data_IF_192940694987
#
_entry.id   IF_192940694987
#
_cell.length_a   1.000
_cell.length_b   1.000
_cell.length_c   1.000
_cell.angle_alpha   90.00
_cell.angle_beta   90.00
_cell.angle_gamma   90.00
#
_symmetry.space_group_name_H-M   'P 1'
#
loop_
_entity.id
_entity.type
_entity.pdbx_description
1 polymer ?
#
# COMPACT_ATOMS: atom_id res chain seq x y z
N UNK A 1 20.30 40.37 -10.41
CA UNK A 1 20.63 39.59 -11.00
C UNK A 1 20.17 38.50 -11.74
N UNK A 2 20.27 39.03 -12.96
CA UNK A 2 19.85 37.70 -14.34
C UNK A 2 20.11 36.11 -14.24
N UNK A 3 19.16 35.17 -13.56
CA UNK A 3 19.44 34.22 -13.91
C UNK A 3 19.50 34.16 -15.27
N UNK A 4 20.63 33.55 -16.39
CA UNK A 4 20.65 32.62 -17.40
C UNK A 4 19.62 31.85 -18.05
N UNK A 5 18.51 32.17 -18.78
CA UNK A 5 17.39 31.62 -18.87
C UNK A 5 17.58 29.58 -19.23
N UNK A 6 18.80 29.25 -19.64
CA UNK A 6 19.12 28.55 -19.72
C UNK A 6 19.05 27.61 -18.45
N UNK A 7 20.05 28.47 -17.62
CA UNK A 7 19.65 27.53 -16.34
C UNK A 7 19.42 27.43 -15.39
N UNK A 8 18.22 28.47 -15.28
CA UNK A 8 16.92 27.96 -14.56
C UNK A 8 15.95 27.21 -15.23
N UNK A 9 16.12 26.39 -16.68
CA UNK A 9 14.96 25.50 -17.63
C UNK A 9 15.71 24.32 -17.24
N UNK A 10 17.08 24.16 -16.82
CA UNK A 10 17.74 23.09 -16.65
C UNK A 10 17.51 22.65 -14.99
N UNK A 11 17.68 23.80 -13.98
CA UNK A 11 16.99 23.61 -12.64
C UNK A 11 16.08 23.42 -12.28
N UNK A 12 14.79 24.01 -13.18
CA UNK A 12 13.46 23.18 -13.52
C UNK A 12 12.87 22.07 -13.99
N UNK A 13 14.08 21.50 -15.12
CA UNK A 13 13.45 19.87 -15.15
C UNK A 13 14.36 19.37 -14.16
N UNK A 14 15.49 19.26 -13.59
CA UNK A 14 16.12 18.74 -12.26
C UNK A 14 15.49 18.61 -11.25
N UNK A 15 14.39 19.70 -10.97
CA UNK A 15 12.99 19.94 -9.71
C UNK A 15 12.47 19.02 -9.86
N UNK A 16 11.90 19.12 -11.32
CA UNK A 16 10.71 18.22 -12.09
C UNK A 16 11.11 16.95 -11.73
N UNK A 17 12.06 16.27 -12.39
CA UNK A 17 12.63 14.64 -12.02
C UNK A 17 12.25 14.44 -10.70
N UNK A 18 13.16 15.19 -9.73
CA UNK A 18 13.17 14.75 -8.25
C UNK A 18 11.76 14.45 -7.57
N UNK A 19 11.37 15.38 -8.64
CA UNK A 19 9.67 15.48 -7.63
C UNK A 19 9.03 14.29 -7.99
N UNK A 20 8.81 14.29 -9.46
CA UNK A 20 8.19 12.53 -10.08
C UNK A 20 8.59 11.01 -9.66
N UNK A 21 9.95 11.26 -9.70
CA UNK A 21 10.80 10.25 -9.16
C UNK A 21 10.55 9.89 -7.41
N UNK A 22 9.73 10.92 -7.00
CA UNK A 22 9.67 10.79 -5.34
C UNK A 22 8.25 10.01 -5.18
N UNK A 23 7.15 10.82 -5.95
CA UNK A 23 6.11 10.22 -6.14
C UNK A 23 6.09 8.57 -6.35
N UNK A 24 6.84 8.80 -7.38
CA UNK A 24 6.83 6.94 -8.03
C UNK A 24 6.70 6.16 -7.07
N UNK A 25 8.11 6.31 -6.07
CA UNK A 25 8.65 5.84 -4.58
C UNK A 25 7.54 5.52 -4.05
N UNK A 26 7.01 6.79 -3.30
CA UNK A 26 6.10 6.62 -2.65
C UNK A 26 4.94 6.08 -2.90
N UNK A 27 3.95 6.01 -4.60
CA UNK A 27 3.11 5.17 -4.60
C UNK A 27 3.60 3.65 -4.54
N UNK A 28 4.78 3.68 -4.99
CA UNK A 28 5.35 1.94 -5.42
C UNK A 28 4.90 1.12 -3.51
N UNK A 29 5.31 2.11 -2.63
CA UNK A 29 5.57 1.75 -1.28
C UNK A 29 4.05 1.55 -0.33
N UNK A 30 3.41 2.44 -1.15
CA UNK A 30 1.75 2.51 -0.38
C UNK A 30 0.74 1.48 -1.56
N UNK A 31 1.48 0.85 -2.53
CA UNK A 31 1.12 -0.66 -2.97
C UNK A 31 1.22 -1.33 -2.46
N UNK A 32 2.71 -1.53 -2.26
CA UNK A 32 3.14 -2.77 -1.54
C UNK A 32 2.46 -3.07 -0.24
N UNK A 33 2.46 -2.18 0.66
CA UNK A 33 1.70 -2.16 1.83
C UNK A 33 -0.30 -2.43 1.53
N UNK A 34 -0.49 -1.69 0.76
CA UNK A 34 -1.69 -2.23 0.21
C UNK A 34 -2.28 -3.97 0.27
N UNK A 35 -1.47 -4.11 -0.81
CA UNK A 35 -1.28 -5.79 -1.27
C UNK A 35 -0.95 -6.23 -0.08
N UNK A 36 -0.06 -6.55 0.84
CA UNK A 36 0.39 -6.86 2.08
C UNK A 36 -0.89 -6.93 2.62
N UNK A 37 -1.59 -5.72 3.54
CA UNK A 37 -2.56 -5.48 4.00
C UNK A 37 -3.55 -6.42 3.62
N UNK A 38 -4.05 -6.36 2.45
CA UNK A 38 -5.32 -6.99 1.94
C UNK A 38 -5.04 -8.49 2.11
N UNK A 39 -3.57 -8.92 1.63
CA UNK A 39 -3.18 -10.56 2.29
C UNK A 39 -3.36 -11.11 3.35
N UNK A 40 -3.07 -10.24 4.78
CA UNK A 40 -2.91 -10.27 5.97
C UNK A 40 -4.30 -10.20 6.93
N UNK A 41 -5.35 -9.07 5.86
CA UNK A 41 -6.63 -9.25 6.49
C UNK A 41 -7.30 -10.71 6.01
N UNK A 42 -6.93 -11.20 4.57
CA UNK A 42 -7.64 -12.45 4.38
C UNK A 42 -7.02 -13.50 5.08
N UNK A 43 -5.74 -14.14 5.29
CA UNK A 43 -5.34 -14.57 6.63
C UNK A 43 -5.86 -14.50 8.17
N UNK A 44 -6.26 -13.50 8.56
CA UNK A 44 -7.34 -13.09 9.35
C UNK A 44 -8.50 -13.87 9.65
N UNK A 45 -8.87 -13.46 8.42
CA UNK A 45 -10.42 -14.16 7.93
C UNK A 45 -10.42 -15.61 8.07
N UNK A 46 -9.49 -15.78 7.24
CA UNK A 46 -9.44 -17.78 7.16
C UNK A 46 -8.94 -18.26 8.54
N UNK A 47 -7.96 -17.59 9.17
CA UNK A 47 -7.58 -18.15 10.42
C UNK A 47 -9.16 -18.18 11.25
N UNK A 48 -9.52 -17.26 11.73
CA UNK A 48 -10.91 -17.18 12.48
C UNK A 48 -11.65 -17.90 11.83
N UNK A 49 -12.67 -18.00 10.99
CA UNK A 49 -13.35 -18.92 10.30
C UNK A 49 -13.28 -20.26 10.45
N UNK A 50 -11.57 -20.98 10.41
CA UNK A 50 -11.24 -22.32 11.15
C UNK A 50 -11.59 -23.03 12.56
N UNK A 51 -11.16 -21.68 13.01
CA UNK A 51 -10.81 -21.82 14.81
C UNK A 51 -12.42 -21.72 15.33
N UNK A 52 -12.91 -20.82 14.80
CA UNK A 52 -13.94 -20.27 15.61
C UNK A 52 -15.69 -20.60 14.72
N UNK A 53 -15.47 -20.95 13.79
CA UNK A 53 -16.67 -21.85 12.32
C UNK A 53 -17.62 -20.82 11.99
N UNK A 54 -16.93 -19.76 12.02
CA UNK A 54 -17.45 -17.97 11.25
C UNK A 54 -17.91 -18.96 9.99
N UNK A 55 -19.41 -18.80 9.73
CA UNK A 55 -20.06 -19.23 8.32
C UNK A 55 -20.01 -17.31 7.57
N UNK A 56 -20.37 -17.36 6.36
CA UNK A 56 -20.50 -16.78 5.50
C UNK A 56 -21.02 -15.22 5.57
N UNK A 57 -21.86 -15.30 6.68
CA UNK A 57 -22.24 -13.88 7.00
C UNK A 57 -21.30 -13.15 7.63
N UNK A 58 -20.05 -13.69 7.91
CA UNK A 58 -19.23 -12.78 8.99
C UNK A 58 -18.67 -11.57 7.54
N UNK A 59 -18.52 -11.95 6.65
CA UNK A 59 -18.14 -10.85 4.91
C UNK A 59 -18.98 -10.30 5.47
N UNK A 60 -20.18 -10.22 4.85
CA UNK A 60 -21.52 -8.85 4.92
C UNK A 60 -21.17 -7.99 6.00
N UNK A 61 -20.73 -8.56 6.96
CA UNK A 61 -20.86 -8.00 8.68
C UNK A 61 -19.66 -6.97 8.29
N UNK A 62 -18.27 -7.93 8.56
CA UNK A 62 -17.20 -6.79 8.34
C UNK A 62 -16.91 -5.69 7.58
N UNK A 63 -17.71 -6.27 5.93
CA UNK A 63 -18.01 -4.82 4.69
C UNK A 63 -18.47 -3.77 5.27
N UNK A 64 -19.35 -4.00 6.14
CA UNK A 64 -20.44 -2.85 6.36
C UNK A 64 -19.81 -2.08 7.36
N UNK A 65 -19.62 -2.77 8.53
CA UNK A 65 -18.57 -2.40 9.96
C UNK A 65 -17.66 -1.60 9.24
N UNK A 66 -17.01 -1.61 8.58
CA UNK A 66 -15.68 -1.08 8.02
C UNK A 66 -16.42 0.09 7.50
N UNK A 67 -16.60 0.56 6.32
CA UNK A 67 -17.63 1.46 5.93
C UNK A 67 -17.98 2.15 6.78
N UNK A 68 -18.81 1.48 8.11
CA UNK A 68 -19.38 2.77 8.96
C UNK A 68 -18.10 3.46 9.84
N UNK A 69 -16.78 2.42 9.83
CA UNK A 69 -16.01 3.30 11.09
C UNK A 69 -15.11 3.81 10.38
N UNK A 70 -14.56 3.20 9.54
CA UNK A 70 -13.30 3.83 8.15
C UNK A 70 -13.70 4.39 7.12
N UNK A 71 -14.86 5.34 6.73
CA UNK A 71 -15.51 5.99 6.12
C UNK A 71 -14.56 6.67 4.90
N UNK A 72 -13.50 6.92 5.21
CA UNK A 72 -13.07 7.37 4.28
C UNK A 72 -11.55 6.30 3.48
N UNK A 73 -11.54 5.15 3.83
CA UNK A 73 -10.74 3.94 3.28
C UNK A 73 -11.48 3.02 2.19
N UNK A 74 -11.38 2.73 1.40
CA UNK A 74 -12.23 2.04 0.02
C UNK A 74 -11.63 0.92 0.17
N UNK A 75 -12.25 -0.29 -0.96
CA UNK A 75 -11.63 -1.14 -1.10
C UNK A 75 -12.06 -2.71 -0.18
N UNK A 76 -13.18 -1.96 0.70
CA UNK A 76 -13.19 -3.28 2.12
C UNK A 76 -14.83 -3.53 1.47
N UNK A 77 -15.28 -3.82 0.07
CA UNK A 77 -16.57 -4.48 -0.16
C UNK A 77 -16.41 -5.89 -0.10
N UNK A 78 -17.27 -6.72 0.28
CA UNK A 78 -17.83 -7.68 0.48
C UNK A 78 -17.03 -8.59 -0.61
N UNK A 79 -17.25 -8.09 -1.69
CA UNK A 79 -16.05 -8.95 -3.30
C UNK A 79 -14.60 -9.05 -2.80
N UNK A 80 -14.59 -7.82 -2.20
CA UNK A 80 -12.95 -7.66 -2.35
C UNK A 80 -12.63 -8.28 -0.86
N UNK A 81 -13.41 -8.42 -0.13
CA UNK A 81 -12.98 -8.91 1.14
C UNK A 81 -12.86 -10.54 0.75
N UNK A 82 -13.80 -11.15 0.09
CA UNK A 82 -13.67 -12.81 -1.29
C UNK A 82 -12.18 -12.69 -1.65
N UNK A 83 -11.97 -11.80 -2.26
CA UNK A 83 -10.53 -11.72 -2.64
C UNK A 83 -9.48 -11.83 -1.96
N UNK A 84 -9.64 -10.87 -0.54
CA UNK A 84 -8.56 -11.10 0.59
C UNK A 84 -8.27 -12.71 0.85
N UNK A 85 -9.42 -12.99 1.63
CA UNK A 85 -9.42 -14.58 2.18
C UNK A 85 -9.00 -15.54 0.58
N UNK A 86 -9.31 -15.38 -0.87
CA UNK A 86 -8.71 -16.12 -1.63
C UNK A 86 -7.53 -15.88 -1.72
N UNK A 87 -6.99 -14.37 -2.16
CA UNK A 87 -5.41 -14.37 -2.05
C UNK A 87 -4.33 -14.92 -0.92
N UNK A 88 -4.92 -15.02 0.30
CA UNK A 88 -4.12 -15.49 1.36
C UNK A 88 -4.21 -16.88 1.37
N UNK A 89 -5.26 -17.62 0.60
CA UNK A 89 -5.52 -19.45 0.89
C UNK A 89 -4.08 -19.72 -0.38
N UNK A 90 -4.57 -18.85 -1.31
CA UNK A 90 -3.80 -19.01 -2.86
C UNK A 90 -2.45 -19.02 -2.70
N UNK A 91 -1.93 -18.33 -1.85
CA UNK A 91 -0.27 -17.49 -1.39
C UNK A 91 -0.25 -17.54 0.07
N UNK A 92 0.39 -18.75 0.09
CA UNK A 92 0.67 -18.94 1.56
C UNK A 92 1.69 -17.55 2.35
N UNK A 93 3.09 -17.47 2.70
CA UNK A 93 4.04 -16.30 3.28
C UNK A 93 4.47 -15.76 2.31
N UNK A 94 4.00 -14.70 1.52
CA UNK A 94 4.42 -14.14 0.49
C UNK A 94 5.68 -13.55 0.56
N UNK A 95 6.93 -13.99 -0.41
CA UNK A 95 7.83 -13.20 -0.63
C UNK A 95 8.17 -11.35 -0.46
N UNK A 96 7.15 -11.15 -0.53
CA UNK A 96 7.03 -9.11 -0.51
C UNK A 96 6.68 -8.80 0.91
N UNK A 97 6.94 -10.04 1.77
CA UNK A 97 6.99 -9.81 3.19
C UNK A 97 8.88 -9.66 3.35
N UNK A 98 9.58 -10.27 2.52
CA UNK A 98 11.37 -9.67 2.60
C UNK A 98 11.39 -8.40 2.27
N UNK A 99 11.88 -7.53 3.46
CA UNK A 99 11.32 -6.11 4.05
C UNK A 99 12.16 -5.24 2.48
N UNK A 100 11.38 -4.04 2.59
CA UNK A 100 11.89 -3.17 1.33
C UNK A 100 13.08 -2.09 1.96
N UNK A 101 13.66 -2.96 3.17
CA UNK A 101 15.00 -2.14 3.93
C UNK A 101 16.19 -2.04 2.59
N UNK A 102 16.05 -2.26 1.51
CA UNK A 102 17.19 -2.47 0.45
C UNK A 102 17.20 -0.71 0.08
N UNK A 103 16.00 -0.41 0.02
CA UNK A 103 15.75 1.26 -0.47
C UNK A 103 14.94 2.43 -0.25
N UNK A 104 15.09 2.30 0.94
CA UNK A 104 15.42 4.31 1.64
C UNK A 104 16.47 4.75 1.80
N UNK A 105 17.18 5.43 0.54
CA UNK A 105 18.42 6.23 0.49
C UNK A 105 18.05 7.45 1.35
N UNK A 106 17.80 7.03 2.56
CA UNK A 106 17.68 8.07 3.39
C UNK A 106 19.29 8.57 3.96
N UNK A 107 20.05 9.39 2.79
CA UNK A 107 21.12 9.96 2.74
C UNK A 107 20.65 11.40 2.40
N UNK A 108 20.89 12.26 3.16
CA UNK A 108 21.09 13.74 2.82
C UNK A 108 20.31 14.87 2.32
N UNK A 109 19.68 14.96 4.14
CA UNK A 109 19.38 16.48 4.41
C UNK A 109 20.75 17.27 4.99
N UNK A 110 21.51 17.93 4.48
CA UNK A 110 22.35 18.74 4.97
C UNK A 110 23.71 18.87 4.40
N UNK A 111 24.56 19.72 4.06
CA UNK A 111 25.69 19.87 3.52
C UNK A 111 25.89 19.83 2.12
N UNK A 112 25.60 20.98 0.99
CA UNK A 112 26.95 22.02 0.74
C UNK A 112 26.22 22.69 0.22
#
# INVERSE_FOLDING_TARGET
MQIKKNNYLDLLTQVKSRIQNSQLRAVSYVNAELIYLYWDIGRLIEKRQKEEGWGAGVIPKLSKDIRNELSEVKGFSERNIGYMIRFAKEYGNPAILQQPVAKIPWGYWGRF
#
